data_IF_392067296886
#
_entry.id   IF_392067296886
#
_cell.length_a   1.000
_cell.length_b   1.000
_cell.length_c   1.000
_cell.angle_alpha   90.00
_cell.angle_beta   90.00
_cell.angle_gamma   90.00
#
_symmetry.space_group_name_H-M   'P 1'
#
loop_
_entity.id
_entity.type
_entity.pdbx_description
1 polymer ?
#
# COMPACT_ATOMS: atom_id res chain seq x y z
N UNK A 1 -19.72 8.79 11.38
CA UNK A 1 -20.47 8.06 10.15
C UNK A 1 -21.83 7.67 10.31
N UNK A 2 -22.49 8.51 9.86
CA UNK A 2 -24.28 8.37 9.90
C UNK A 2 -24.78 7.40 8.85
N UNK A 3 -25.52 7.06 9.04
CA UNK A 3 -26.22 5.59 8.40
C UNK A 3 -27.63 6.29 8.16
N UNK A 4 -28.34 5.78 6.25
CA UNK A 4 -29.34 6.47 6.41
C UNK A 4 -30.19 4.85 6.10
N UNK A 5 -30.76 4.29 7.36
CA UNK A 5 -31.93 3.11 7.21
C UNK A 5 -33.24 3.33 6.06
N UNK A 6 -33.16 2.84 5.29
CA UNK A 6 -34.05 2.10 4.40
C UNK A 6 -34.42 1.12 3.75
N UNK A 7 -36.08 1.10 3.61
CA UNK A 7 -36.80 -0.16 2.46
C UNK A 7 -36.38 -0.13 1.83
N UNK A 8 -35.44 0.64 0.42
CA UNK A 8 -35.01 0.30 -0.91
C UNK A 8 -34.12 -1.24 -0.73
N UNK A 9 -34.45 -1.91 -1.47
CA UNK A 9 -33.78 -3.51 -1.42
C UNK A 9 -32.21 -2.91 -1.60
N UNK A 10 -31.15 -2.95 -0.85
CA UNK A 10 -29.74 -3.57 -0.74
C UNK A 10 -29.18 -4.32 -0.95
N UNK A 11 -28.92 -4.84 -2.10
CA UNK A 11 -28.08 -6.41 -2.52
C UNK A 11 -26.89 -6.05 -3.29
N UNK A 12 -26.36 -7.19 -3.43
CA UNK A 12 -24.40 -7.22 -4.42
C UNK A 12 -25.35 -6.92 -5.74
N UNK A 13 -24.87 -5.80 -6.04
CA UNK A 13 -24.83 -5.14 -7.56
C UNK A 13 -25.71 -3.82 -7.44
N UNK A 14 -25.60 -3.26 -6.49
CA UNK A 14 -26.45 -1.66 -6.20
C UNK A 14 -25.67 -1.29 -5.10
N UNK A 15 -24.66 -1.72 -4.32
CA UNK A 15 -23.79 -1.42 -3.67
C UNK A 15 -22.74 -0.69 -4.16
N UNK A 16 -22.49 0.43 -3.34
CA UNK A 16 -21.64 1.40 -4.17
C UNK A 16 -22.44 2.66 -4.80
N UNK A 17 -23.89 2.47 -5.32
CA UNK A 17 -24.83 3.23 -5.98
C UNK A 17 -25.17 4.24 -5.19
N UNK A 18 -26.20 5.44 -5.54
CA UNK A 18 -26.39 5.83 -5.30
C UNK A 18 -27.50 5.77 -4.67
N UNK A 19 -28.44 6.40 -3.97
CA UNK A 19 -29.45 6.33 -3.16
C UNK A 19 -29.72 8.09 -3.14
N UNK A 20 -31.04 7.78 -4.48
CA UNK A 20 -32.15 9.23 -4.50
C UNK A 20 -32.95 9.59 -3.63
N UNK A 21 -33.62 10.80 -3.16
CA UNK A 21 -34.40 11.42 -3.03
C UNK A 21 -35.71 11.46 -4.32
N UNK A 22 -36.80 11.86 -3.84
CA UNK A 22 -38.13 12.03 -4.80
C UNK A 22 -37.49 13.32 -5.86
N UNK A 23 -36.69 13.68 -5.41
CA UNK A 23 -36.44 15.11 -6.46
C UNK A 23 -34.84 14.24 -7.52
N UNK A 24 -34.48 13.40 -7.29
CA UNK A 24 -33.35 12.73 -8.22
C UNK A 24 -32.07 12.95 -7.42
N UNK A 25 -32.48 13.78 -6.55
CA UNK A 25 -30.84 14.27 -5.59
C UNK A 25 -30.00 13.27 -4.64
N UNK A 26 -28.73 12.79 -5.08
CA UNK A 26 -28.03 12.17 -3.98
C UNK A 26 -28.21 12.30 -2.48
N UNK A 27 -28.95 11.11 -1.84
CA UNK A 27 -28.82 11.47 -0.66
C UNK A 27 -27.88 10.77 0.59
N UNK A 28 -27.21 10.04 0.11
CA UNK A 28 -26.43 8.66 0.57
C UNK A 28 -25.58 7.36 -1.23
N UNK A 29 -25.14 6.71 -0.20
CA UNK A 29 -24.19 5.77 -0.80
C UNK A 29 -24.63 4.24 -0.24
N UNK A 30 -25.16 3.20 -1.20
CA UNK A 30 -25.97 1.98 -0.72
C UNK A 30 -24.44 1.25 -0.23
N UNK A 31 -25.05 0.50 0.54
CA UNK A 31 -23.44 -0.63 1.30
C UNK A 31 -24.27 -1.88 1.56
N UNK A 32 -24.39 -2.67 0.81
CA UNK A 32 -24.45 -4.29 1.06
C UNK A 32 -24.35 -4.89 2.04
N UNK A 33 -23.04 -4.12 2.85
CA UNK A 33 -22.19 -5.41 3.73
C UNK A 33 -22.63 -4.33 5.19
N UNK A 34 -23.29 -3.45 5.22
CA UNK A 34 -24.64 -3.19 6.70
C UNK A 34 -25.46 -3.35 6.72
N UNK A 35 -25.96 -3.47 5.55
CA UNK A 35 -27.91 -4.60 5.18
C UNK A 35 -27.61 -6.29 6.28
N UNK A 36 -27.66 -6.08 7.29
CA UNK A 36 -28.07 -7.24 8.13
C UNK A 36 -28.91 -8.48 7.37
N UNK A 37 -28.21 -9.41 7.31
CA UNK A 37 -28.83 -10.71 6.59
C UNK A 37 -30.15 -11.16 7.13
N UNK A 38 -30.15 -10.97 8.82
CA UNK A 38 -31.07 -11.16 9.58
C UNK A 38 -32.42 -10.35 9.80
N UNK A 39 -32.51 -9.06 9.19
CA UNK A 39 -33.56 -8.82 8.83
C UNK A 39 -34.42 -8.41 7.14
N UNK A 40 -35.10 -8.68 6.82
CA UNK A 40 -35.59 -8.80 5.50
C UNK A 40 -36.06 -7.42 5.32
N UNK A 41 -35.88 -6.64 4.29
CA UNK A 41 -36.28 -5.04 3.89
C UNK A 41 -35.52 -4.38 4.96
N UNK A 42 -34.38 -4.49 5.67
CA UNK A 42 -33.40 -3.50 6.06
C UNK A 42 -32.04 -3.26 5.34
N UNK A 43 -32.52 -2.03 4.29
CA UNK A 43 -30.83 -1.38 3.51
C UNK A 43 -30.10 -0.39 4.49
N UNK A 44 -29.00 -0.29 4.74
CA UNK A 44 -28.19 0.74 4.73
C UNK A 44 -27.49 1.61 3.55
N UNK A 45 -27.36 2.84 3.78
CA UNK A 45 -26.57 3.68 3.36
C UNK A 45 -25.79 4.47 3.77
N UNK A 46 -24.67 4.72 3.00
CA UNK A 46 -24.05 5.71 3.91
C UNK A 46 -24.31 7.63 3.53
N UNK A 47 -24.47 8.27 4.66
CA UNK A 47 -24.93 9.42 4.26
C UNK A 47 -24.04 10.14 3.62
N UNK A 48 -24.60 11.39 2.45
CA UNK A 48 -23.99 11.87 1.23
C UNK A 48 -22.71 13.17 2.07
N UNK A 49 -23.45 13.90 3.07
CA UNK A 49 -22.56 14.39 4.21
C UNK A 49 -21.61 14.02 4.46
N UNK A 50 -21.41 12.49 5.27
CA UNK A 50 -20.39 11.97 5.58
C UNK A 50 -19.14 11.85 4.71
N UNK A 51 -19.78 11.88 3.59
CA UNK A 51 -18.32 11.57 2.37
C UNK A 51 -18.18 12.34 1.26
N UNK A 52 -19.29 13.60 1.52
CA UNK A 52 -18.69 14.91 0.55
C UNK A 52 -17.31 15.31 0.38
N UNK A 53 -16.52 15.29 1.84
CA UNK A 53 -14.99 16.21 1.47
C UNK A 53 -14.60 14.93 1.11
N UNK A 54 -14.95 13.46 1.17
CA UNK A 54 -14.25 12.37 0.70
C UNK A 54 -14.33 12.34 -0.99
N UNK A 55 -15.06 12.60 -1.57
CA UNK A 55 -15.56 12.61 -2.61
C UNK A 55 -14.58 13.94 -3.36
N UNK A 56 -15.09 14.62 -2.85
CA UNK A 56 -14.14 16.28 -3.51
C UNK A 56 -12.75 15.93 -3.51
N UNK A 57 -12.09 15.73 -2.02
CA UNK A 57 -10.57 15.05 -2.15
C UNK A 57 -10.30 14.38 -3.24
N UNK A 58 -11.03 13.25 -3.54
CA UNK A 58 -11.22 12.22 -4.52
C UNK A 58 -10.97 12.97 -5.83
N UNK A 59 -11.53 13.65 -6.17
CA UNK A 59 -12.28 13.93 -7.70
C UNK A 59 -10.92 15.26 -7.68
N UNK A 60 -10.10 16.04 -6.66
CA UNK A 60 -9.41 17.17 -6.93
C UNK A 60 -7.99 16.42 -6.97
N UNK A 61 -7.93 15.44 -6.96
CA UNK A 61 -6.51 14.60 -6.88
C UNK A 61 -6.26 13.68 -8.00
N UNK A 62 -5.17 14.74 -8.24
CA UNK A 62 -4.25 14.04 -9.36
C UNK A 62 -4.38 12.03 -9.62
N UNK A 63 -4.46 11.60 -9.92
CA UNK A 63 -3.81 9.73 -9.88
C UNK A 63 -2.88 9.67 -10.17
N UNK A 64 -2.31 9.02 -9.27
CA UNK A 64 -0.98 8.49 -9.08
C UNK A 64 -0.77 6.90 -9.60
N UNK A 65 0.35 6.87 -10.14
CA UNK A 65 0.49 5.08 -10.14
C UNK A 65 1.27 5.08 -8.99
N UNK A 66 1.91 3.75 -8.47
CA UNK A 66 1.98 3.10 -6.82
C UNK A 66 3.49 2.87 -8.13
N UNK A 67 5.20 3.11 -7.31
CA UNK A 67 5.85 3.02 -7.43
C UNK A 67 6.48 2.15 -7.42
N UNK A 68 7.04 1.20 -8.40
CA UNK A 68 7.26 0.05 -8.24
C UNK A 68 8.63 -0.12 -7.47
N UNK A 69 9.33 -1.24 -6.90
CA UNK A 69 10.56 -1.58 -6.73
C UNK A 69 11.04 -0.75 -5.45
N UNK A 70 10.03 -0.09 -4.68
CA UNK A 70 10.85 0.70 -3.21
C UNK A 70 11.46 1.70 -3.51
N UNK A 71 11.60 1.99 -4.80
CA UNK A 71 12.19 3.10 -4.95
C UNK A 71 11.35 4.67 -5.15
N UNK A 72 10.39 4.40 -4.04
CA UNK A 72 9.32 5.86 -3.30
C UNK A 72 10.16 6.76 -2.46
N UNK A 73 10.08 7.85 -2.69
CA UNK A 73 10.68 8.51 -1.28
C UNK A 73 10.44 8.32 -0.02
N UNK A 74 11.53 8.77 0.45
CA UNK A 74 11.55 8.40 2.30
C UNK A 74 11.41 10.06 3.11
N UNK A 75 10.74 9.72 3.86
CA UNK A 75 11.01 11.60 4.76
C UNK A 75 12.51 11.17 5.80
N UNK A 76 12.82 10.53 5.83
CA UNK A 76 14.11 9.86 6.95
C UNK A 76 13.92 9.97 8.24
N UNK A 77 13.16 9.82 8.69
CA UNK A 77 12.65 9.82 10.39
C UNK A 77 12.27 8.08 10.76
N UNK A 78 12.47 7.98 12.13
CA UNK A 78 12.02 7.06 12.76
C UNK A 78 10.75 7.17 13.69
N UNK A 79 9.59 7.02 13.43
CA UNK A 79 8.65 6.97 14.04
C UNK A 79 7.51 5.97 14.40
N UNK A 80 6.66 5.94 15.05
CA UNK A 80 5.45 5.13 15.48
C UNK A 80 4.01 5.53 15.33
N UNK A 81 2.89 5.03 15.28
CA UNK A 81 1.83 4.91 15.22
C UNK A 81 1.82 5.86 16.77
N UNK A 82 1.13 6.97 17.04
CA UNK A 82 0.05 7.50 18.30
C UNK A 82 -0.61 5.90 18.67
N UNK A 83 -0.19 5.75 20.04
CA UNK A 83 -1.08 4.49 20.61
C UNK A 83 -2.92 5.40 21.39
N UNK A 84 -3.73 4.21 21.00
CA UNK A 84 -5.17 4.69 21.27
C UNK A 84 -4.96 5.27 23.31
N UNK A 85 -4.35 4.31 24.11
CA UNK A 85 -3.78 5.36 25.34
C UNK A 85 -3.49 6.77 25.24
N UNK A 86 -2.25 6.92 24.31
CA UNK A 86 -1.81 7.90 24.32
C UNK A 86 -2.33 9.61 23.59
N UNK A 87 -3.42 8.84 22.96
CA UNK A 87 -4.50 10.18 22.67
C UNK A 87 -5.16 10.37 23.62
N UNK A 88 -6.23 9.15 24.51
CA UNK A 88 -7.10 9.11 25.51
C UNK A 88 -6.60 9.54 27.07
N UNK A 89 -5.22 8.95 27.47
CA UNK A 89 -4.21 9.26 28.60
C UNK A 89 -3.81 10.88 28.47
N UNK A 90 -3.39 10.91 27.77
CA UNK A 90 -2.12 12.10 27.40
C UNK A 90 -2.65 13.27 26.32
N UNK A 91 -4.15 13.15 25.97
CA UNK A 91 -4.30 13.93 24.82
C UNK A 91 -3.37 14.24 23.79
N UNK A 92 -2.92 12.90 23.45
CA UNK A 92 -2.13 13.34 21.87
C UNK A 92 -3.10 13.34 20.99
N UNK A 93 -2.36 14.25 19.76
CA UNK A 93 -3.14 13.81 18.21
C UNK A 93 -2.96 12.60 18.02
N UNK A 94 -3.97 11.99 17.51
CA UNK A 94 -3.51 10.68 16.89
C UNK A 94 -2.87 11.19 15.42
N UNK A 95 -2.08 10.08 14.87
CA UNK A 95 -1.42 10.41 14.10
C UNK A 95 0.33 9.45 14.19
N UNK A 96 1.39 9.75 13.45
CA UNK A 96 2.57 9.28 13.27
C UNK A 96 3.10 10.17 14.52
N UNK A 97 3.94 9.63 15.64
CA UNK A 97 5.02 10.55 16.80
C UNK A 97 6.35 10.12 16.00
N UNK A 98 7.25 11.28 15.79
CA UNK A 98 8.29 11.38 15.50
C UNK A 98 9.48 11.53 16.38
N UNK A 99 9.55 9.97 16.44
CA UNK A 99 10.60 9.34 17.43
C UNK A 99 12.12 9.86 17.18
N UNK A 100 12.91 10.36 15.90
CA UNK A 100 13.99 10.48 15.54
C UNK A 100 14.11 11.22 14.32
N UNK A 101 14.71 12.08 13.68
CA UNK A 101 14.80 12.40 12.60
C UNK A 101 16.71 12.24 12.60
N UNK A 102 16.53 12.08 10.99
CA UNK A 102 18.19 11.57 10.63
C UNK A 102 18.26 13.28 10.49
N UNK A 103 20.00 13.20 11.23
CA UNK A 103 20.75 14.14 11.40
C UNK A 103 20.98 14.80 9.65
N UNK A 104 21.73 16.11 9.23
CA UNK A 104 21.80 16.05 8.00
C UNK A 104 20.95 15.69 6.96
N UNK A 105 19.39 14.92 7.19
CA UNK A 105 18.26 14.48 6.70
C UNK A 105 17.05 15.44 6.07
N UNK A 106 16.28 14.85 5.08
CA UNK A 106 15.72 16.41 4.11
C UNK A 106 14.31 16.84 5.23
N UNK A 107 14.19 15.89 6.35
CA UNK A 107 13.09 15.96 7.26
C UNK A 107 13.37 17.40 8.50
N UNK A 108 14.90 16.75 8.61
CA UNK A 108 15.53 18.09 9.41
C UNK A 108 15.33 19.16 8.51
N UNK A 109 16.37 19.44 7.69
CA UNK A 109 16.22 20.93 6.69
C UNK A 109 15.53 21.10 6.49
N UNK A 110 13.99 20.42 6.54
CA UNK A 110 12.59 20.92 6.26
C UNK A 110 11.77 21.47 7.54
N UNK A 111 12.75 21.59 8.65
CA UNK A 111 12.52 21.73 10.20
C UNK A 111 11.68 21.06 10.72
N UNK A 112 11.23 19.64 10.71
CA UNK A 112 10.70 18.33 10.83
C UNK A 112 11.36 18.21 12.31
N UNK A 113 11.08 17.86 13.83
CA UNK A 113 11.55 17.70 14.59
C UNK A 113 11.51 16.33 15.81
N UNK A 114 12.01 15.71 16.35
CA UNK A 114 11.54 14.81 17.40
C UNK A 114 10.42 15.15 18.07
N UNK A 115 9.55 14.56 18.47
CA UNK A 115 8.09 14.65 19.52
C UNK A 115 7.03 15.41 18.64
N UNK A 116 7.55 15.12 17.49
CA UNK A 116 6.54 15.93 16.50
C UNK A 116 5.76 15.09 15.73
N UNK A 117 4.17 15.01 15.86
CA UNK A 117 3.11 14.41 15.68
C UNK A 117 1.99 14.66 13.97
N UNK A 118 2.74 13.83 13.04
CA UNK A 118 2.63 14.00 11.40
C UNK A 118 0.68 13.48 11.82
N UNK A 119 -0.40 14.56 11.33
CA UNK A 119 -1.63 14.26 11.38
C UNK A 119 -1.84 14.26 9.71
N UNK A 120 -1.30 14.84 9.01
CA UNK A 120 -1.73 14.62 7.47
C UNK A 120 -0.83 14.84 6.98
N UNK A 121 -0.46 14.06 5.30
CA UNK A 121 0.18 13.76 4.69
C UNK A 121 -0.59 14.90 2.95
N UNK A 122 0.05 15.93 2.15
CA UNK A 122 -0.55 16.69 1.89
C UNK A 122 -2.30 16.66 1.98
N UNK A 123 -2.56 16.78 2.53
CA UNK A 123 -4.30 17.46 3.35
C UNK A 123 -4.92 16.06 3.63
N UNK A 124 -4.12 14.79 3.60
CA UNK A 124 -4.63 13.70 3.57
C UNK A 124 -5.03 13.19 5.24
N UNK A 125 -5.96 12.83 5.80
CA UNK A 125 -5.56 12.52 7.50
C UNK A 125 -4.44 11.00 7.57
N UNK A 126 -3.35 11.67 8.07
CA UNK A 126 -2.65 10.46 8.55
C UNK A 126 -3.05 9.89 9.93
N UNK A 127 -3.08 8.46 10.29
CA UNK A 127 -3.79 7.70 11.47
C UNK A 127 -2.55 7.02 11.88
N UNK A 128 -1.99 6.52 11.18
CA UNK A 128 -0.86 5.18 11.50
C UNK A 128 0.50 5.21 10.55
N UNK A 129 1.63 4.56 10.87
CA UNK A 129 2.79 5.16 9.97
C UNK A 129 2.79 4.10 8.74
N UNK A 130 1.94 2.91 8.90
CA UNK A 130 1.79 2.20 8.33
C UNK A 130 0.79 2.60 6.94
N UNK A 131 -0.18 3.86 7.28
CA UNK A 131 -0.85 4.53 6.50
C UNK A 131 0.29 5.81 5.45
N UNK A 132 0.75 6.22 6.48
CA UNK A 132 2.47 7.60 5.79
C UNK A 132 3.04 6.43 4.95
N UNK A 133 3.50 5.07 5.28
CA UNK A 133 4.60 4.76 4.45
C UNK A 133 3.56 4.46 3.27
N UNK A 134 2.39 3.83 3.26
CA UNK A 134 1.75 3.23 2.13
C UNK A 134 1.42 4.59 0.66
N UNK A 135 1.25 5.95 1.81
CA UNK A 135 0.74 7.35 0.95
C UNK A 135 2.37 7.69 0.29
N UNK A 136 3.55 7.56 0.97
CA UNK A 136 4.77 7.76 0.26
C UNK A 136 5.15 6.43 -0.90
N UNK A 137 4.75 5.54 -0.99
CA UNK A 137 4.94 4.65 -2.17
C UNK A 137 4.32 5.60 -3.46
N UNK A 138 3.97 6.52 -3.45
CA UNK A 138 3.29 6.81 -5.10
C UNK A 138 3.75 8.43 -5.23
N UNK A 139 5.25 8.80 -4.47
CA UNK A 139 6.03 9.91 -4.76
C UNK A 139 7.51 9.46 -4.65
N UNK A 140 7.68 10.29 -5.67
CA UNK A 140 8.92 10.15 -6.11
C UNK A 140 10.34 10.77 -5.54
N UNK A 141 11.58 10.00 -5.12
CA UNK A 141 12.79 10.62 -4.35
C UNK A 141 12.40 12.26 -5.44
N UNK A 142 12.38 13.17 -4.39
CA UNK A 142 12.79 14.48 -4.86
C UNK A 142 11.51 15.21 -5.17
N UNK A 143 10.29 14.78 -5.07
CA UNK A 143 9.30 15.49 -5.00
C UNK A 143 9.01 16.75 -3.48
N UNK A 144 8.08 17.08 -3.55
CA UNK A 144 8.00 17.95 -2.92
C UNK A 144 6.53 17.82 -1.92
N UNK A 145 6.54 17.36 -0.86
CA UNK A 145 4.92 17.28 -0.25
C UNK A 145 5.18 18.25 1.02
N UNK A 146 3.91 17.68 1.54
CA UNK A 146 3.00 19.00 2.78
C UNK A 146 2.87 18.12 3.92
N UNK A 147 3.49 18.27 4.58
CA UNK A 147 3.02 17.80 6.16
C UNK A 147 2.65 18.70 7.41
N UNK A 148 1.14 18.48 7.29
CA UNK A 148 0.66 19.21 8.63
C UNK A 148 1.12 18.37 9.86
N UNK A 149 1.84 18.92 10.94
CA UNK A 149 2.57 18.54 12.20
C UNK A 149 1.80 18.98 13.12
N UNK A 150 2.13 18.06 14.73
CA UNK A 150 1.59 18.97 15.67
C UNK A 150 2.87 19.19 16.94
N UNK A 151 2.65 20.44 16.96
CA UNK A 151 3.95 20.69 17.84
C UNK A 151 3.70 20.54 19.03
N UNK A 152 4.56 19.64 20.16
CA UNK A 152 4.29 19.93 21.47
C UNK A 152 4.77 21.32 21.90
N UNK A 153 3.19 22.66 22.73
CA UNK A 153 3.67 23.47 23.38
C UNK A 153 3.13 23.63 24.39
N UNK A 154 3.09 24.70 25.62
CA UNK A 154 2.75 24.79 26.75
C UNK A 154 1.54 24.42 26.84
N UNK A 155 0.31 24.58 25.91
CA UNK A 155 -1.28 24.69 25.88
C UNK A 155 -1.34 23.61 25.77
N UNK A 156 -0.51 22.49 24.66
CA UNK A 156 -0.56 21.34 24.33
C UNK A 156 0.36 21.35 22.95
N UNK A 157 -0.96 21.46 22.01
CA UNK A 157 -0.07 21.58 20.41
C UNK A 157 -0.54 22.11 19.60
N UNK A 158 0.40 22.95 19.35
CA UNK A 158 0.62 24.22 18.00
C UNK A 158 0.58 23.09 16.32
N UNK A 159 -0.61 23.53 15.57
CA UNK A 159 -0.19 23.24 14.10
C UNK A 159 0.77 24.08 13.43
N UNK A 160 1.49 23.42 12.83
CA UNK A 160 1.98 23.99 11.72
C UNK A 160 2.00 23.00 10.57
N UNK A 161 2.76 23.63 9.60
CA UNK A 161 2.90 23.15 8.22
C UNK A 161 3.96 22.92 7.55
N UNK A 162 4.72 21.96 7.16
CA UNK A 162 6.20 22.14 6.67
C UNK A 162 6.55 20.95 5.19
N UNK A 163 6.65 21.55 4.52
CA UNK A 163 7.18 21.36 2.89
C UNK A 163 8.45 20.69 3.06
N UNK A 164 8.24 18.78 3.01
CA UNK A 164 9.53 18.51 2.87
C UNK A 164 9.86 17.67 1.45
N UNK A 165 10.89 17.89 0.89
CA UNK A 165 11.50 17.34 -0.30
C UNK A 165 12.40 16.04 -0.17
N UNK A 166 11.48 14.95 -0.33
CA UNK A 166 11.65 13.31 -0.50
C UNK A 166 13.10 13.06 -0.80
N UNK A 167 13.46 12.28 -0.05
CA UNK A 167 14.71 11.41 -0.29
C UNK A 167 14.69 10.16 -1.12
N UNK A 168 15.64 9.84 -1.58
CA UNK A 168 16.07 8.42 -1.60
C UNK A 168 15.84 7.37 -0.83
N UNK A 169 15.45 6.33 -1.20
CA UNK A 169 14.79 5.08 -0.07
C UNK A 169 16.21 4.25 -0.66
N UNK A 170 16.98 4.66 0.35
CA UNK A 170 18.30 3.33 0.22
C UNK A 170 18.26 1.97 0.12
N UNK A 171 16.86 1.45 0.86
CA UNK A 171 16.55 -0.26 0.87
C UNK A 171 16.19 -0.26 -0.84
N UNK A 172 15.68 0.30 -1.76
CA UNK A 172 15.18 0.19 -3.01
C UNK A 172 16.50 -0.26 -3.58
N UNK A 173 17.76 0.00 -4.02
CA UNK A 173 18.76 -0.26 -4.32
C UNK A 173 19.60 -2.02 -3.68
N UNK A 174 19.36 -2.09 -2.73
CA UNK A 174 19.32 -3.48 -2.12
C UNK A 174 18.48 -4.49 -2.68
N UNK A 175 17.46 -3.99 -2.45
CA UNK A 175 15.82 -5.02 -3.02
C UNK A 175 16.37 -4.96 -4.54
N UNK A 176 16.34 -4.15 -5.42
CA UNK A 176 17.00 -4.17 -6.73
C UNK A 176 18.20 -5.22 -7.59
N UNK A 177 18.93 -5.20 -6.09
CA UNK A 177 20.00 -6.01 -6.36
C UNK A 177 20.39 -7.44 -5.89
N UNK A 178 18.65 -7.48 -4.93
CA UNK A 178 18.86 -8.90 -4.92
C UNK A 178 17.77 -9.73 -5.77
N UNK A 179 16.91 -8.88 -6.14
CA UNK A 179 15.98 -9.24 -7.78
C UNK A 179 16.78 -9.86 -9.07
N UNK A 180 17.54 -8.76 -9.12
CA UNK A 180 18.93 -9.38 -10.43
C UNK A 180 19.82 -10.18 -10.07
N UNK A 181 20.07 -10.82 -8.88
CA UNK A 181 21.14 -12.06 -8.60
C UNK A 181 20.08 -12.77 -8.53
N UNK A 182 18.77 -13.25 -7.84
CA UNK A 182 17.92 -13.99 -8.40
C UNK A 182 17.56 -14.56 -9.71
N UNK A 183 17.18 -13.49 -10.54
CA UNK A 183 17.19 -13.90 -12.23
C UNK A 183 18.02 -14.46 -12.81
N UNK A 184 19.16 -13.50 -12.40
CA UNK A 184 20.50 -14.49 -13.20
C UNK A 184 21.11 -15.58 -12.32
N UNK A 185 20.46 -15.84 -11.50
CA UNK A 185 20.70 -17.80 -10.87
C UNK A 185 19.90 -18.45 -11.41
N UNK A 186 18.39 -18.08 -11.63
CA UNK A 186 17.48 -18.79 -12.49
C UNK A 186 18.05 -18.98 -14.08
N UNK A 187 18.21 -17.80 -14.67
CA UNK A 187 18.34 -17.74 -16.24
C UNK A 187 20.32 -18.94 -15.94
N UNK A 188 20.75 -19.01 -15.54
CA UNK A 188 22.05 -19.71 -15.41
C UNK A 188 21.63 -20.84 -14.49
N UNK A 189 20.60 -21.74 -14.67
CA UNK A 189 20.00 -22.73 -14.36
C UNK A 189 19.64 -23.61 -15.23
N UNK A 190 18.42 -22.58 -15.69
CA UNK A 190 17.68 -23.00 -17.20
C UNK A 190 19.30 -23.56 -18.31
N UNK A 191 19.86 -22.54 -18.14
CA UNK A 191 21.15 -23.13 -19.23
C UNK A 191 22.16 -23.92 -18.78
N UNK A 192 21.73 -24.66 -17.73
CA UNK A 192 22.49 -25.81 -17.07
C UNK A 192 21.91 -27.50 -17.38
N UNK A 193 20.72 -27.09 -17.00
CA UNK A 193 19.59 -28.11 -17.51
C UNK A 193 19.67 -28.48 -19.22
N UNK A 194 19.37 -26.95 -20.06
CA UNK A 194 19.80 -27.41 -21.06
C UNK A 194 21.71 -28.42 -21.47
N UNK A 195 22.25 -27.67 -21.42
CA UNK A 195 23.49 -28.43 -21.36
C UNK A 195 24.12 -29.76 -20.72
N UNK A 196 23.29 -30.33 -19.84
CA UNK A 196 22.98 -31.28 -18.92
C UNK A 196 22.44 -32.24 -19.88
N UNK A 197 20.97 -32.04 -20.71
CA UNK A 197 20.53 -32.78 -21.33
C UNK A 197 21.12 -32.93 -22.97
N UNK A 198 22.05 -31.99 -23.36
CA UNK A 198 22.96 -32.29 -24.99
C UNK A 198 23.48 -33.20 -24.22
N UNK A 199 24.38 -33.27 -23.15
CA UNK A 199 25.52 -33.94 -23.02
C UNK A 199 24.94 -35.47 -23.08
N UNK A 200 23.76 -35.77 -22.32
CA UNK A 200 23.30 -37.08 -22.52
C UNK A 200 22.78 -37.36 -23.37
N UNK A 201 22.61 -37.02 -24.70
CA UNK A 201 22.02 -36.78 -26.37
C UNK A 201 23.42 -37.17 -26.96
N UNK A 202 24.72 -36.56 -26.88
CA UNK A 202 25.67 -36.92 -27.09
C UNK A 202 26.19 -38.54 -26.24
N UNK A 203 25.86 -38.64 -25.44
CA UNK A 203 26.74 -39.98 -24.47
C UNK A 203 26.19 -41.34 -25.39
N UNK A 204 24.79 -40.79 -25.63
CA UNK A 204 23.67 -42.30 -25.80
C UNK A 204 24.43 -42.17 -27.32
N UNK A 205 24.53 -41.53 -28.24
CA UNK A 205 24.75 -41.60 -29.83
C UNK A 205 26.25 -42.36 -29.84
N UNK A 206 27.04 -41.90 -29.45
CA UNK A 206 28.62 -42.34 -29.16
C UNK A 206 28.59 -43.43 -28.42
N UNK A 207 27.75 -44.40 -27.43
CA UNK A 207 28.00 -45.01 -26.31
C UNK A 207 26.93 -46.43 -26.62
N UNK A 208 25.48 -45.85 -27.43
CA UNK A 208 24.35 -46.38 -27.20
C UNK A 208 24.08 -48.30 -27.88
N UNK A 209 25.71 -48.43 -28.49
CA UNK A 209 25.38 -49.56 -29.11
C UNK A 209 25.81 -50.61 -28.55
N UNK A 210 26.49 -50.67 -27.26
CA UNK A 210 26.80 -51.69 -26.20
C UNK A 210 26.32 -52.10 -25.56
N UNK A 211 24.52 -51.85 -25.49
CA UNK A 211 24.22 -52.44 -23.77
C UNK A 211 22.86 -53.00 -24.15
N UNK A 212 22.85 -54.58 -23.96
CA UNK A 212 21.10 -55.39 -24.12
C UNK A 212 20.19 -55.20 -22.88
N UNK A 213 20.45 -54.14 -22.45
CA UNK A 213 19.40 -53.79 -21.17
C UNK A 213 18.73 -53.07 -21.88
N UNK A 214 18.95 -52.01 -23.39
CA UNK A 214 17.86 -51.01 -23.70
C UNK A 214 16.56 -51.03 -24.25
N UNK A 215 16.46 -53.14 -24.70
CA UNK A 215 15.57 -53.35 -25.56
C UNK A 215 14.02 -53.72 -24.50
N UNK A 216 14.00 -53.50 -23.21
CA UNK A 216 12.95 -53.66 -22.58
C UNK A 216 12.03 -52.62 -21.91
N UNK A 217 12.80 -51.36 -22.08
CA UNK A 217 11.78 -50.06 -21.68
C UNK A 217 10.91 -49.31 -22.71
N UNK A 218 10.96 -49.95 -23.79
CA UNK A 218 10.43 -49.39 -25.35
C UNK A 218 8.68 -49.90 -25.56
N UNK A 219 8.63 -50.56 -24.81
CA UNK A 219 7.07 -51.86 -25.03
C UNK A 219 5.59 -51.40 -24.10
N UNK A 220 6.35 -50.39 -22.66
CA UNK A 220 5.55 -50.47 -21.98
C UNK A 220 4.87 -48.57 -22.32
N UNK A 221 5.11 -48.26 -23.41
CA UNK A 221 5.01 -46.28 -23.05
C UNK A 221 4.07 -46.17 -24.71
N UNK A 222 3.13 -47.41 -25.41
CA UNK A 222 2.19 -47.10 -26.16
C UNK A 222 1.29 -48.05 -26.22
N UNK A 223 0.66 -47.79 -25.37
CA UNK A 223 -0.77 -48.75 -25.20
C UNK A 223 -1.89 -47.70 -24.46
#
# INVERSE_FOLDING_TARGET
MNLIQTDAAINPGNSGGALLNMNGEVVGINSAKLASTEVEGMGYAIAITDVSDILENLMNETPREKIEDGNHGILEIKGSTVSEEGVKIYGMPKGVFVAEVIEDGVAEKAGLRKNYIITEFNGKVVNSIEQLISMLEYYEPGEKVELTVKIPDSEGYKEEKISVKLAKNPEADKEAKKKAREEEEEENSEDREDREGENLLEDWENNGAKDPMGNWFFQDFFR
#
